data_IF_385707920110
#
_entry.id   IF_385707920110
#
_cell.length_a   1.000
_cell.length_b   1.000
_cell.length_c   1.000
_cell.angle_alpha   90.00
_cell.angle_beta   90.00
_cell.angle_gamma   90.00
#
_symmetry.space_group_name_H-M   'P 1'
#
loop_
_entity.id
_entity.type
_entity.pdbx_description
1 polymer ?
#
# COMPACT_ATOMS: atom_id res chain seq x y z
N UNK A 1 -4.05 11.10 -11.06
CA UNK A 1 -4.00 10.41 -11.57
C UNK A 1 -4.65 9.49 -11.68
N UNK A 2 -4.97 8.55 -10.16
CA UNK A 2 -5.67 7.76 -10.06
C UNK A 2 -7.38 7.67 -10.35
N UNK A 3 -7.90 9.20 -10.57
CA UNK A 3 -9.16 9.23 -10.56
C UNK A 3 -9.60 9.21 -11.98
N UNK A 4 -8.77 9.60 -13.15
CA UNK A 4 -9.18 9.21 -14.29
C UNK A 4 -9.15 7.64 -14.86
N UNK A 5 -8.35 7.04 -14.34
CA UNK A 5 -8.11 6.15 -14.73
C UNK A 5 -9.05 4.63 -14.45
N UNK A 6 -9.77 5.56 -12.98
CA UNK A 6 -10.94 4.68 -12.13
C UNK A 6 -11.67 4.73 -12.85
N UNK A 7 -11.96 5.96 -13.55
CA UNK A 7 -13.57 6.76 -13.88
C UNK A 7 -13.48 5.92 -15.84
N UNK A 8 -12.35 5.94 -16.74
CA UNK A 8 -11.96 5.15 -17.64
C UNK A 8 -12.67 3.71 -17.53
N UNK A 9 -11.96 2.75 -17.04
CA UNK A 9 -12.41 1.54 -16.27
C UNK A 9 -13.19 0.81 -15.83
N UNK A 10 -13.83 1.87 -15.01
CA UNK A 10 -15.28 1.33 -14.35
C UNK A 10 -16.36 1.91 -14.79
N UNK A 11 -17.69 1.51 -14.60
CA UNK A 11 -18.92 1.85 -14.58
C UNK A 11 -19.57 2.47 -13.42
N UNK A 12 -20.56 3.41 -13.62
CA UNK A 12 -21.03 3.62 -12.25
C UNK A 12 -21.92 2.74 -11.38
N UNK A 13 -22.53 1.14 -12.23
CA UNK A 13 -23.01 0.54 -11.22
C UNK A 13 -21.96 0.01 -10.52
N UNK A 14 -20.46 -0.14 -10.96
CA UNK A 14 -19.86 -0.50 -10.14
C UNK A 14 -19.15 0.09 -9.09
N UNK A 15 -19.32 1.71 -9.17
CA UNK A 15 -18.90 2.10 -8.39
C UNK A 15 -19.85 2.38 -7.41
N UNK A 16 -20.93 2.71 -7.64
CA UNK A 16 -22.05 2.15 -6.33
C UNK A 16 -22.36 1.25 -5.83
N UNK A 17 -21.42 -0.12 -5.74
CA UNK A 17 -21.25 -1.27 -4.70
C UNK A 17 -21.31 -1.17 -3.66
N UNK A 18 -21.84 -1.31 -3.02
CA UNK A 18 -21.77 -1.15 -1.40
C UNK A 18 -20.78 -2.39 -1.00
N UNK A 19 -19.97 -2.74 -0.19
CA UNK A 19 -19.57 -3.14 0.38
C UNK A 19 -20.06 -3.86 2.24
N UNK A 20 -20.42 -4.72 2.00
CA UNK A 20 -20.87 -4.84 4.00
C UNK A 20 -19.67 -5.22 4.72
N UNK A 21 -19.28 -4.19 5.54
CA UNK A 21 -18.65 -3.88 6.69
C UNK A 21 -18.58 -4.93 7.86
N UNK A 22 -17.99 -5.74 7.60
CA UNK A 22 -18.58 -6.63 9.19
C UNK A 22 -17.00 -6.63 10.45
N UNK A 23 -17.29 -5.80 11.23
CA UNK A 23 -16.24 -5.66 12.32
C UNK A 23 -16.29 -6.91 12.72
N UNK A 24 -15.66 -7.95 12.59
CA UNK A 24 -15.19 -8.90 13.02
C UNK A 24 -14.32 -8.72 14.35
N UNK A 25 -14.60 -8.72 16.12
CA UNK A 25 -13.38 -8.38 16.79
C UNK A 25 -12.23 -8.97 16.29
N UNK A 26 -11.12 -8.63 16.13
CA UNK A 26 -9.57 -9.41 15.62
C UNK A 26 -9.25 -9.41 17.01
N UNK A 27 -9.03 -11.08 17.45
CA UNK A 27 -8.21 -11.68 18.96
C UNK A 27 -6.87 -10.31 18.97
N UNK A 28 -6.66 -10.16 20.15
CA UNK A 28 -4.97 -9.57 19.98
C UNK A 28 -3.83 -10.79 19.65
N UNK A 29 -4.63 -12.17 19.81
CA UNK A 29 -3.25 -13.04 19.34
C UNK A 29 -3.49 -13.24 17.88
N UNK A 30 -4.56 -13.10 17.19
CA UNK A 30 -4.12 -13.04 15.91
C UNK A 30 -3.40 -11.79 14.80
N UNK A 31 -3.68 -10.40 15.94
CA UNK A 31 -2.53 -9.28 15.22
C UNK A 31 -1.11 -9.42 15.90
N UNK A 32 -0.56 -10.20 16.98
CA UNK A 32 1.07 -10.56 17.05
C UNK A 32 1.38 -11.62 16.06
N UNK A 33 0.12 -12.55 16.35
CA UNK A 33 0.68 -13.79 15.13
C UNK A 33 0.91 -13.20 13.78
N UNK A 34 0.05 -12.38 13.32
CA UNK A 34 -0.02 -12.28 12.03
C UNK A 34 1.56 -11.28 11.28
N UNK A 35 2.23 -10.57 11.68
CA UNK A 35 3.58 -9.87 11.67
C UNK A 35 4.76 -10.95 11.51
N UNK A 36 4.50 -11.72 12.40
CA UNK A 36 5.32 -13.46 12.62
C UNK A 36 5.39 -14.07 11.57
N UNK A 37 4.32 -14.49 11.21
CA UNK A 37 3.70 -15.86 9.88
C UNK A 37 3.67 -14.88 8.64
N UNK A 38 3.55 -13.11 8.50
CA UNK A 38 4.07 -12.76 6.90
C UNK A 38 5.52 -12.41 7.07
N UNK A 39 6.12 -12.03 8.20
CA UNK A 39 7.68 -12.44 8.18
C UNK A 39 8.34 -13.73 7.42
N UNK A 40 8.01 -14.56 8.17
CA UNK A 40 8.53 -16.20 7.74
C UNK A 40 8.39 -16.71 6.70
N UNK A 41 7.02 -16.09 5.95
CA UNK A 41 6.45 -16.63 4.77
C UNK A 41 6.74 -15.85 3.52
N UNK A 42 7.14 -14.75 4.56
CA UNK A 42 8.21 -14.19 2.93
C UNK A 42 9.65 -14.29 3.01
N UNK A 43 10.07 -14.71 4.36
CA UNK A 43 11.38 -15.42 4.34
C UNK A 43 11.63 -16.51 3.48
N UNK A 44 10.62 -17.54 3.41
CA UNK A 44 10.52 -18.75 2.67
C UNK A 44 10.51 -18.92 0.87
N UNK A 45 9.48 -17.64 0.58
CA UNK A 45 9.58 -17.54 -0.82
C UNK A 45 10.45 -16.37 -1.49
N UNK A 46 10.95 -14.87 -0.09
CA UNK A 46 11.60 -14.17 -1.01
C UNK A 46 13.23 -13.90 0.33
N UNK A 47 13.56 -14.66 0.68
CA UNK A 47 14.28 -14.40 1.65
C UNK A 47 15.20 -13.35 1.96
N UNK A 48 15.44 -12.42 0.77
CA UNK A 48 15.95 -10.93 0.41
C UNK A 48 14.98 -9.79 0.73
N UNK A 49 13.90 -10.45 0.86
CA UNK A 49 12.86 -9.17 1.08
C UNK A 49 13.01 -9.17 2.82
N UNK A 50 12.91 -10.09 3.55
CA UNK A 50 13.13 -9.99 4.91
C UNK A 50 13.78 -9.02 5.67
N UNK A 51 14.81 -8.65 4.77
CA UNK A 51 15.43 -6.93 5.24
C UNK A 51 14.45 -6.39 4.99
N UNK A 52 13.85 -6.04 4.15
CA UNK A 52 12.41 -4.97 4.13
C UNK A 52 11.38 -5.39 4.62
N UNK A 53 10.59 -6.13 4.49
CA UNK A 53 9.56 -6.74 5.31
C UNK A 53 9.61 -6.85 6.80
N UNK A 54 10.50 -7.57 7.39
CA UNK A 54 10.93 -8.02 8.51
C UNK A 54 10.75 -6.46 9.42
N UNK A 55 11.81 -5.52 8.68
CA UNK A 55 11.64 -4.18 9.50
C UNK A 55 10.00 -3.41 9.77
N UNK A 56 9.25 -3.62 8.82
CA UNK A 56 7.99 -3.23 8.62
C UNK A 56 7.21 -3.94 9.86
N UNK A 57 7.00 -5.23 9.42
CA UNK A 57 6.36 -5.77 10.49
C UNK A 57 6.55 -5.96 11.91
N UNK A 58 8.56 -5.80 12.07
CA UNK A 58 8.96 -5.63 13.51
C UNK A 58 8.52 -4.02 14.02
N UNK A 59 7.57 -3.54 13.36
CA UNK A 59 6.97 -1.91 13.77
C UNK A 59 6.08 -2.66 14.19
N UNK A 60 5.39 -3.05 13.26
CA UNK A 60 3.55 -3.88 13.33
C UNK A 60 3.43 -4.75 15.12
N UNK A 61 4.57 -5.34 15.27
CA UNK A 61 4.90 -6.09 15.84
C UNK A 61 4.72 -5.45 17.87
N UNK A 62 5.95 -4.24 17.83
CA UNK A 62 6.46 -3.82 18.83
C UNK A 62 4.65 -2.97 18.86
N UNK A 63 4.06 -2.07 18.11
CA UNK A 63 2.76 -1.72 18.16
C UNK A 63 1.64 -2.64 18.80
N UNK A 64 1.69 -4.16 17.88
CA UNK A 64 0.81 -4.81 18.66
C UNK A 64 0.74 -5.94 19.88
N UNK A 65 2.19 -5.49 20.47
CA UNK A 65 2.69 -6.42 21.83
C UNK A 65 2.26 -5.99 22.82
N UNK A 66 1.87 -4.41 22.96
CA UNK A 66 1.66 -4.01 24.18
C UNK A 66 2.25 -3.83 25.27
N UNK A 67 3.39 -4.54 25.29
CA UNK A 67 4.30 -4.26 26.20
C UNK A 67 5.29 -2.89 26.13
N UNK A 68 5.48 -3.01 24.85
CA UNK A 68 6.67 -1.82 24.41
C UNK A 68 6.10 -0.36 24.26
N UNK A 69 5.42 0.18 25.20
CA UNK A 69 4.22 1.38 24.60
C UNK A 69 5.40 2.38 24.09
N UNK A 70 6.25 2.44 25.06
CA UNK A 70 7.74 3.93 24.70
C UNK A 70 7.92 3.67 23.75
N UNK A 71 8.34 2.33 23.48
CA UNK A 71 9.44 2.19 22.66
C UNK A 71 8.41 2.48 20.96
N UNK A 72 7.26 2.11 20.71
CA UNK A 72 6.30 2.26 19.94
C UNK A 72 5.86 3.61 19.84
N UNK A 73 5.65 4.55 20.45
CA UNK A 73 5.86 5.69 20.53
C UNK A 73 6.89 6.38 19.77
N UNK A 74 8.01 6.05 20.29
CA UNK A 74 9.23 6.39 20.30
C UNK A 74 9.61 6.75 18.52
N UNK A 75 9.49 4.87 18.17
CA UNK A 75 9.32 5.18 16.94
C UNK A 75 8.52 5.87 15.91
N UNK A 76 7.35 5.41 16.17
CA UNK A 76 6.31 6.51 15.33
C UNK A 76 6.17 7.83 15.09
N UNK A 77 7.11 8.47 15.82
CA UNK A 77 6.83 10.17 15.82
C UNK A 77 8.71 10.05 16.25
N UNK A 78 9.32 10.43 17.10
CA UNK A 78 11.01 10.88 17.49
C UNK A 78 11.79 10.22 16.18
N UNK A 79 11.76 8.90 15.88
CA UNK A 79 12.49 8.18 15.27
C UNK A 79 12.14 8.27 14.35
N UNK A 80 10.88 8.04 13.43
CA UNK A 80 10.27 8.25 12.51
C UNK A 80 10.76 9.66 11.67
N UNK A 81 10.41 11.05 12.40
CA UNK A 81 10.57 11.95 12.34
C UNK A 81 12.54 12.29 11.71
N UNK A 82 13.09 11.64 12.77
CA UNK A 82 14.98 12.30 12.50
C UNK A 82 15.20 11.71 11.47
N UNK A 83 14.56 9.77 11.22
CA UNK A 83 15.32 9.33 10.23
C UNK A 83 14.77 9.82 8.85
N UNK A 84 13.64 10.58 9.01
CA UNK A 84 13.07 11.14 7.34
C UNK A 84 13.94 12.57 7.23
N UNK A 85 13.86 12.74 8.27
CA UNK A 85 14.94 14.11 8.21
C UNK A 85 16.75 13.74 7.74
N UNK A 86 17.26 12.81 8.23
CA UNK A 86 18.65 12.69 7.93
C UNK A 86 18.10 11.76 6.28
N UNK A 87 17.61 10.82 6.20
CA UNK A 87 17.20 10.52 4.79
C UNK A 87 17.14 11.58 3.82
N UNK A 88 16.48 12.22 3.93
CA UNK A 88 16.09 13.83 3.10
C UNK A 88 17.17 14.93 2.83
N UNK A 89 18.17 14.60 4.18
CA UNK A 89 19.18 15.36 4.10
C UNK A 89 20.48 14.60 2.49
N UNK A 90 20.63 13.30 2.96
CA UNK A 90 21.17 12.31 2.07
C UNK A 90 20.92 12.24 0.70
N UNK A 91 19.43 12.79 0.69
CA UNK A 91 19.00 12.18 -0.87
C UNK A 91 18.98 13.64 -1.38
N UNK A 92 19.57 15.11 -0.78
CA UNK A 92 19.54 16.51 -1.44
C UNK A 92 21.01 16.72 -1.54
N UNK A 93 21.41 15.88 -1.06
CA UNK A 93 23.14 15.95 -0.79
C UNK A 93 23.70 15.67 -1.92
N UNK A 94 23.08 14.13 -2.30
CA UNK A 94 23.44 13.95 -3.63
C UNK A 94 22.75 13.74 -4.54
N UNK A 95 22.01 14.70 -4.63
CA UNK A 95 21.30 15.67 -5.69
C UNK A 95 21.78 16.48 -6.24
N UNK A 96 23.17 16.54 -6.68
CA UNK A 96 24.26 17.43 -7.68
C UNK A 96 23.55 17.87 -9.30
N UNK A 97 23.87 19.00 -9.48
CA UNK A 97 23.19 19.08 -11.09
C UNK A 97 23.35 18.53 -11.83
N UNK A 98 24.45 18.50 -11.98
CA UNK A 98 25.60 16.90 -13.34
C UNK A 98 24.27 15.39 -13.38
N UNK A 99 24.45 15.14 -11.87
CA UNK A 99 23.43 13.98 -12.11
C UNK A 99 21.58 13.80 -12.12
N UNK A 100 21.25 15.00 -11.68
CA UNK A 100 19.75 14.83 -11.95
C UNK A 100 19.57 15.53 -12.90
N UNK A 101 20.10 16.67 -13.61
CA UNK A 101 19.71 17.47 -15.08
C UNK A 101 19.95 16.30 -16.08
N UNK A 102 20.12 15.21 -16.40
CA UNK A 102 20.03 14.17 -17.37
C UNK A 102 18.26 13.83 -17.49
N UNK A 103 18.78 13.14 -19.11
CA UNK A 103 18.07 13.00 -19.72
C UNK A 103 17.21 11.54 -19.04
N UNK A 104 17.91 11.01 -18.87
CA UNK A 104 17.84 9.88 -17.78
C UNK A 104 16.33 9.94 -16.60
N UNK A 105 16.85 11.27 -15.99
CA UNK A 105 16.06 11.41 -14.75
C UNK A 105 14.68 11.41 -15.72
N UNK A 106 14.48 12.41 -16.56
CA UNK A 106 12.95 12.68 -17.60
C UNK A 106 12.45 11.37 -17.40
N UNK A 107 13.07 10.31 -18.17
CA UNK A 107 12.72 9.11 -18.25
C UNK A 107 12.00 8.31 -16.86
N UNK A 108 12.61 8.45 -16.26
CA UNK A 108 12.57 8.16 -14.61
C UNK A 108 10.87 8.49 -14.37
N UNK A 109 10.81 10.06 -14.18
CA UNK A 109 9.95 10.68 -14.40
C UNK A 109 8.58 9.91 -14.44
N UNK A 110 8.95 10.18 -16.39
CA UNK A 110 8.18 9.29 -17.01
C UNK A 110 7.50 7.94 -16.81
N UNK A 111 8.54 7.32 -16.32
CA UNK A 111 7.94 6.17 -16.03
C UNK A 111 7.27 5.24 -14.87
N UNK A 112 7.70 6.56 -13.17
CA UNK A 112 7.03 6.73 -12.85
C UNK A 112 5.40 7.04 -12.63
N UNK A 113 5.01 8.17 -13.74
CA UNK A 113 3.80 8.44 -13.79
C UNK A 113 3.02 7.21 -14.77
N UNK A 114 3.32 6.60 -15.56
CA UNK A 114 3.26 5.30 -16.65
C UNK A 114 3.16 4.34 -15.62
N UNK A 115 4.04 3.90 -14.19
CA UNK A 115 4.17 2.78 -13.45
C UNK A 115 2.57 2.92 -12.66
N UNK A 116 2.61 4.46 -12.18
CA UNK A 116 1.23 4.60 -11.24
C UNK A 116 -0.25 4.54 -11.98
N UNK A 117 -0.26 4.74 -13.43
CA UNK A 117 -1.18 4.50 -14.14
C UNK A 117 -1.16 3.07 -14.18
N UNK A 118 -0.22 1.97 -14.87
CA UNK A 118 -0.55 0.57 -14.63
C UNK A 118 -0.90 0.20 -13.42
N UNK A 119 -0.60 0.87 -12.39
CA UNK A 119 -0.73 -0.21 -10.75
C UNK A 119 -2.22 0.49 -10.54
N UNK A 120 -2.68 1.57 -10.72
CA UNK A 120 -4.15 1.96 -10.50
C UNK A 120 -5.20 1.16 -11.76
N UNK A 121 -4.47 0.43 -12.74
CA UNK A 121 -5.27 0.21 -13.74
C UNK A 121 -5.60 -1.31 -13.59
N UNK A 122 -4.52 -2.02 -13.29
CA UNK A 122 -3.99 -3.36 -12.51
C UNK A 122 -4.90 -3.92 -11.14
N UNK A 123 -5.11 -2.61 -10.43
CA UNK A 123 -5.79 -3.35 -8.70
C UNK A 123 -7.52 -3.09 -9.61
N UNK A 124 -8.10 -2.38 -10.66
CA UNK A 124 -9.44 -2.30 -10.97
C UNK A 124 -9.61 -3.40 -11.62
N UNK A 125 -8.50 -3.93 -12.07
CA UNK A 125 -8.95 -5.30 -13.65
C UNK A 125 -8.84 -6.09 -11.93
N UNK A 126 -7.87 -6.63 -11.69
CA UNK A 126 -7.70 -7.38 -10.36
C UNK A 126 -9.29 -7.53 -9.77
N UNK A 127 -9.67 -6.36 -9.20
CA UNK A 127 -11.03 -5.93 -8.59
C UNK A 127 -12.07 -7.20 -9.67
N UNK A 128 -11.94 -6.67 -10.52
CA UNK A 128 -13.17 -6.91 -11.96
C UNK A 128 -13.26 -8.47 -12.03
N UNK A 129 -12.40 -8.82 -12.08
CA UNK A 129 -11.86 -10.28 -12.43
C UNK A 129 -11.81 -11.31 -11.11
N UNK A 130 -11.86 -10.69 -10.22
CA UNK A 130 -12.22 -11.23 -8.60
C UNK A 130 -14.03 -11.36 -8.58
N UNK A 131 -14.69 -10.49 -9.06
CA UNK A 131 -16.47 -10.09 -9.19
C UNK A 131 -16.79 -10.75 -10.09
N UNK A 132 -15.78 -11.41 -10.79
CA UNK A 132 -16.69 -12.83 -11.93
C UNK A 132 -16.75 -14.50 -10.84
N UNK A 133 -16.02 -14.31 -10.06
CA UNK A 133 -16.14 -15.28 -8.94
C UNK A 133 -17.30 -15.59 -7.57
N UNK A 134 -16.84 -13.73 -7.39
CA UNK A 134 -17.67 -14.08 -6.23
C UNK A 134 -19.14 -13.60 -5.94
N UNK A 135 -19.55 -14.14 -5.20
CA UNK A 135 -21.24 -13.72 -5.00
C UNK A 135 -21.32 -12.89 -4.30
N UNK A 136 -20.46 -12.50 -3.67
CA UNK A 136 -20.34 -10.81 -2.62
C UNK A 136 -19.44 -10.58 -3.51
N UNK A 137 -19.88 -9.09 -4.68
CA UNK A 137 -18.89 -8.17 -5.10
C UNK A 137 -18.14 -7.19 -4.57
N UNK A 138 -17.29 -7.10 -4.80
CA UNK A 138 -16.28 -6.21 -4.58
C UNK A 138 -16.29 -4.77 -5.39
N UNK A 139 -16.26 -3.44 -4.22
CA UNK A 139 -16.07 -2.47 -5.44
C UNK A 139 -14.97 -2.56 -6.25
N UNK A 140 -14.64 -1.95 -7.28
CA UNK A 140 -13.97 -1.86 -8.25
C UNK A 140 -12.81 -0.90 -7.92
N UNK A 141 -13.53 0.00 -7.37
CA UNK A 141 -12.40 1.00 -6.89
C UNK A 141 -11.41 1.43 -5.32
N UNK A 142 -12.26 -0.25 -4.93
CA UNK A 142 -11.08 -0.58 -3.56
C UNK A 142 -9.71 -1.43 -4.27
N UNK A 143 -10.24 -1.65 -5.35
CA UNK A 143 -8.66 -2.49 -6.32
C UNK A 143 -7.37 -1.37 -6.44
N UNK A 144 -8.50 0.25 -7.02
CA UNK A 144 -7.46 0.85 -7.71
C UNK A 144 -6.65 1.20 -5.94
N UNK A 145 -7.17 1.07 -4.72
CA UNK A 145 -6.47 1.57 -3.47
C UNK A 145 -4.91 0.81 -3.08
N UNK A 146 -4.97 -0.50 -4.09
CA UNK A 146 -3.74 -1.13 -3.43
C UNK A 146 -2.55 -0.55 -3.81
N UNK A 147 -2.44 0.75 -4.62
CA UNK A 147 -1.42 1.65 -4.66
C UNK A 147 -0.72 1.54 -3.32
N UNK A 148 0.13 1.21 -2.93
CA UNK A 148 1.21 1.82 -1.44
C UNK A 148 1.37 3.41 -1.30
N UNK A 149 0.55 4.05 -1.52
CA UNK A 149 0.33 5.34 -1.00
C UNK A 149 -0.71 5.83 0.53
N UNK A 150 -0.24 4.84 1.34
CA UNK A 150 -0.69 4.93 2.26
C UNK A 150 -0.77 5.95 3.25
N UNK A 151 -2.05 6.64 3.82
CA UNK A 151 -3.37 6.64 4.08
C UNK A 151 -4.02 6.89 2.56
N UNK A 152 -3.89 8.01 1.40
CA UNK A 152 -4.19 8.69 0.80
C UNK A 152 -4.62 8.20 -0.48
N UNK A 153 -4.37 7.24 -0.83
CA UNK A 153 -5.11 6.21 -1.68
C UNK A 153 -6.76 6.01 -1.62
N UNK A 154 -6.38 5.14 -0.28
CA UNK A 154 -7.63 4.63 0.39
C UNK A 154 -8.99 5.88 1.11
N UNK A 155 -8.28 6.96 1.39
CA UNK A 155 -8.93 8.13 1.20
C UNK A 155 -9.63 8.94 -0.21
N UNK A 156 -8.67 8.51 -0.72
CA UNK A 156 -9.25 9.04 -2.14
C UNK A 156 -10.23 8.45 -3.18
N UNK A 157 -10.03 6.81 -2.73
CA UNK A 157 -11.23 6.36 -2.83
C UNK A 157 -12.55 6.30 -1.91
N UNK A 158 -12.66 6.95 -0.69
CA UNK A 158 -13.54 6.89 0.01
C UNK A 158 -14.28 8.22 -0.63
N UNK A 159 -13.67 9.51 -0.92
CA UNK A 159 -14.06 10.71 -1.48
C UNK A 159 -14.89 10.31 -3.20
N UNK A 160 -14.04 9.34 -3.96
CA UNK A 160 -14.90 8.95 -4.96
C UNK A 160 -16.22 8.10 -4.99
N UNK A 161 -15.94 7.21 -3.70
CA UNK A 161 -16.99 6.41 -3.28
C UNK A 161 -18.50 7.04 -3.23
N UNK A 162 -18.49 8.42 -1.83
CA UNK A 162 -18.85 9.05 -1.83
C UNK A 162 -19.85 9.91 -2.38
N UNK A 163 -19.14 10.50 -4.05
CA UNK A 163 -19.06 10.98 -4.84
C UNK A 163 -20.63 10.50 -5.46
N UNK A 164 -20.21 9.17 -6.21
CA UNK A 164 -21.13 8.52 -6.74
C UNK A 164 -22.08 7.78 -5.72
N UNK A 165 -22.08 7.53 -4.21
CA UNK A 165 -23.11 7.76 -3.58
C UNK A 165 -22.80 7.69 -1.74
N UNK A 166 -23.37 8.85 -1.67
CA UNK A 166 -23.29 9.54 -0.24
C UNK A 166 -23.02 8.59 1.03
N UNK A 167 -23.71 7.61 1.16
CA UNK A 167 -23.70 6.76 1.89
C UNK A 167 -23.17 5.35 1.81
N UNK A 168 -22.07 5.69 1.10
CA UNK A 168 -21.19 4.24 0.11
C UNK A 168 -20.18 4.80 0.54
N UNK A 169 -19.41 3.98 2.30
CA UNK A 169 -18.37 4.39 3.26
C UNK A 169 -17.54 3.20 2.56
N UNK A 170 -16.51 3.41 1.66
CA UNK A 170 -15.34 2.38 1.53
C UNK A 170 -14.07 2.37 2.35
N UNK A 171 -13.73 3.37 3.20
CA UNK A 171 -12.40 3.69 3.96
C UNK A 171 -11.94 2.42 4.49
N UNK A 172 -12.67 1.50 5.15
CA UNK A 172 -11.73 0.67 6.04
C UNK A 172 -12.05 -0.79 5.06
N UNK A 173 -12.55 -0.87 3.95
CA UNK A 173 -11.89 -1.89 2.72
C UNK A 173 -11.24 -1.27 1.54
N UNK A 174 -11.28 -0.20 1.65
CA UNK A 174 -9.77 0.60 1.23
C UNK A 174 -8.19 0.30 1.49
N UNK A 175 -8.47 0.80 3.06
CA UNK A 175 -7.27 0.54 3.88
C UNK A 175 -6.52 -0.34 3.66
N UNK A 176 -7.38 -2.01 4.06
CA UNK A 176 -7.40 -3.24 3.59
C UNK A 176 -6.34 -3.70 2.36
N UNK A 177 -6.79 -3.20 1.08
CA UNK A 177 -6.13 -2.84 -0.18
C UNK A 177 -5.15 -2.59 -0.36
N UNK A 178 -5.31 -1.03 0.37
CA UNK A 178 -3.84 -0.60 0.65
C UNK A 178 -2.75 -0.98 1.03
N UNK A 179 -2.94 -1.38 2.20
CA UNK A 179 -1.75 -2.28 3.30
C UNK A 179 -1.31 -3.32 2.70
N UNK A 180 -2.32 -3.93 1.88
CA UNK A 180 -1.84 -5.54 1.61
C UNK A 180 -1.32 -4.97 0.08
N UNK A 181 -1.24 -3.81 -0.52
CA UNK A 181 -0.43 -3.21 -1.90
C UNK A 181 1.23 -2.80 -1.32
N UNK A 182 0.92 -2.30 -0.46
CA UNK A 182 2.46 -1.82 0.64
C UNK A 182 3.60 -3.03 0.75
N UNK A 183 2.62 -4.43 1.19
CA UNK A 183 3.26 -5.32 1.57
C UNK A 183 3.97 -6.08 0.31
N UNK A 184 2.83 -6.22 -0.87
CA UNK A 184 3.32 -6.58 -2.00
C UNK A 184 4.26 -6.15 -2.64
N UNK A 185 4.71 -4.88 -2.19
CA UNK A 185 5.74 -3.85 -2.82
C UNK A 185 7.30 -3.99 -2.40
N UNK A 186 6.77 -4.13 -1.30
CA UNK A 186 8.16 -4.57 0.08
C UNK A 186 8.86 -6.03 -0.68
N UNK A 187 7.62 -6.99 -0.73
CA UNK A 187 8.30 -8.39 -1.78
C UNK A 187 8.52 -8.30 -2.89
N UNK A 188 8.23 -7.45 -4.28
CA UNK A 188 8.18 -7.49 -4.85
C UNK A 188 9.58 -6.75 -5.24
N UNK A 189 9.89 -5.67 -4.72
CA UNK A 189 11.41 -5.18 -4.33
C UNK A 189 12.56 -6.09 -4.05
N UNK A 190 12.08 -6.88 -2.63
CA UNK A 190 12.95 -8.36 -2.05
C UNK A 190 12.73 -9.32 -3.26
N UNK A 191 12.33 -9.31 -3.44
CA UNK A 191 12.33 -10.63 -5.44
C UNK A 191 13.53 -9.81 -6.57
N UNK A 192 12.93 -8.76 -6.58
CA UNK A 192 14.25 -7.87 -7.45
C UNK A 192 15.44 -7.75 -7.01
N UNK A 193 15.56 -7.04 -5.97
CA UNK A 193 16.58 -7.31 -5.14
C UNK A 193 17.73 -8.77 -5.11
N UNK A 194 16.81 -9.64 -4.94
CA UNK A 194 17.55 -11.34 -5.02
C UNK A 194 17.64 -11.67 -6.70
N UNK A 195 16.86 -10.95 -7.69
CA UNK A 195 17.19 -11.33 -9.00
C UNK A 195 18.60 -10.79 -9.49
N UNK A 196 18.58 -8.70 -8.81
CA UNK A 196 19.42 -8.50 -9.64
C UNK A 196 21.23 -8.69 -8.65
N UNK A 197 21.25 -9.23 -7.64
CA UNK A 197 22.21 -9.23 -6.62
C UNK A 197 23.13 -10.79 -7.24
#
# INVERSE_FOLDING_TARGET
IQPPVIHLLTTKNERRIRMIYSSRPVSKKTKIIFPIAVTLAAGLIAPASVSLIGFLMFGNLIRECGVLERLSQATQNELANLVTLLLGLSISATMTGDRFVQPATLLVIGMGLVAFILDTAAGVIAAKVLNLFLKRKVNPMAGAAGISAFPMSARLIQKLGQQEDPQNFLLMHAVGANVAGQIGSVLAGGMLLAWLA
#
